data_IF_891025403511
#
_entry.id   IF_891025403511
#
_cell.length_a   1.000
_cell.length_b   1.000
_cell.length_c   1.000
_cell.angle_alpha   90.00
_cell.angle_beta   90.00
_cell.angle_gamma   90.00
#
_symmetry.space_group_name_H-M   'P 1'
#
loop_
_entity.id
_entity.type
_entity.pdbx_description
1 polymer ?
#
# COMPACT_ATOMS: atom_id res chain seq x y z
N UNK A 1 -9.13 9.09 -10.79
CA UNK A 1 -8.90 8.38 -9.54
C UNK A 1 -8.39 7.36 -9.84
N UNK A 2 -7.92 6.42 -8.74
CA UNK A 2 -7.42 5.15 -8.95
C UNK A 2 -8.08 4.30 -7.48
N UNK A 3 -8.25 3.11 -8.04
CA UNK A 3 -9.48 2.09 -7.16
C UNK A 3 -9.19 0.95 -7.51
N UNK A 4 -9.70 -0.06 -6.61
CA UNK A 4 -9.16 -1.62 -6.27
C UNK A 4 -10.50 -2.23 -5.73
N UNK A 5 -10.55 -3.79 -6.63
CA UNK A 5 -11.64 -4.14 -5.47
C UNK A 5 -10.80 -5.68 -4.88
N UNK A 6 -9.14 -5.76 -4.96
CA UNK A 6 -8.48 -6.45 -3.95
C UNK A 6 -8.47 -5.98 -2.62
N UNK A 7 -9.37 -6.27 -1.84
CA UNK A 7 -9.07 -5.89 -0.43
C UNK A 7 -7.76 -5.71 0.44
N UNK A 8 -6.88 -6.85 0.12
CA UNK A 8 -5.81 -7.41 0.49
C UNK A 8 -4.91 -5.69 -0.04
N UNK A 9 -4.95 -5.25 -1.36
CA UNK A 9 -4.31 -4.08 -1.54
C UNK A 9 -4.78 -2.87 -1.05
N UNK A 10 -6.31 -3.02 -0.69
CA UNK A 10 -6.15 -2.01 -0.08
C UNK A 10 -5.85 -1.40 1.26
N UNK A 11 -6.13 -2.81 2.70
CA UNK A 11 -4.82 -3.18 3.52
C UNK A 11 -3.32 -2.54 2.98
N UNK A 12 -2.83 -3.25 2.51
CA UNK A 12 -1.47 -2.15 2.15
C UNK A 12 -1.00 -0.64 1.46
N UNK A 13 -2.06 -0.32 0.58
CA UNK A 13 -2.09 0.92 0.53
C UNK A 13 -2.41 1.82 2.03
N UNK A 14 -3.61 1.54 2.26
CA UNK A 14 -3.28 2.34 3.73
C UNK A 14 -2.27 2.08 4.79
N UNK A 15 -1.86 0.85 4.71
CA UNK A 15 -0.18 0.65 5.49
C UNK A 15 0.55 1.43 4.86
N UNK A 16 0.99 1.71 3.75
CA UNK A 16 1.84 2.74 3.07
C UNK A 16 1.87 4.04 3.28
N UNK A 17 0.61 4.52 3.38
CA UNK A 17 0.12 5.93 3.38
C UNK A 17 0.48 6.24 4.72
N UNK A 18 0.38 5.49 5.71
CA UNK A 18 0.34 5.38 7.40
C UNK A 18 2.08 5.38 7.95
N UNK A 19 2.78 3.92 6.84
CA UNK A 19 4.51 4.64 7.02
C UNK A 19 4.88 5.86 6.51
N UNK A 20 3.89 6.38 5.76
CA UNK A 20 4.36 7.99 5.43
C UNK A 20 3.96 8.89 6.20
N UNK A 21 3.60 8.59 7.28
CA UNK A 21 2.79 10.19 7.95
C UNK A 21 1.59 10.77 8.06
N UNK A 22 1.44 9.96 6.84
CA UNK A 22 -0.09 10.62 6.37
C UNK A 22 -0.99 10.07 7.67
N UNK A 23 -2.08 11.17 7.86
CA UNK A 23 -3.05 11.18 8.87
C UNK A 23 -4.33 10.85 7.95
N UNK A 24 -5.60 10.70 8.23
CA UNK A 24 -7.20 10.90 7.81
C UNK A 24 -7.61 9.55 6.82
N UNK A 25 -6.93 8.87 6.68
CA UNK A 25 -7.06 7.78 5.71
C UNK A 25 -8.09 6.98 5.77
N UNK A 26 -8.77 7.92 4.73
CA UNK A 26 -10.59 6.43 4.74
C UNK A 26 -10.48 5.80 3.38
N UNK A 27 -11.05 4.86 3.81
CA UNK A 27 -11.67 3.75 2.85
C UNK A 27 -13.07 4.17 2.24
N UNK A 28 -13.30 4.92 0.83
CA UNK A 28 -14.46 4.37 0.36
C UNK A 28 -14.86 2.96 -0.13
N UNK A 29 -16.11 2.52 -0.03
CA UNK A 29 -16.49 1.46 -0.91
C UNK A 29 -17.68 2.19 -1.73
N UNK A 30 -17.64 1.76 -3.29
CA UNK A 30 -18.66 2.43 -4.04
C UNK A 30 -18.70 1.18 -4.90
N UNK A 31 -20.02 1.42 -5.12
CA UNK A 31 -20.93 0.66 -6.02
C UNK A 31 -20.96 0.85 -7.30
N UNK A 32 -20.26 -0.11 -7.94
CA UNK A 32 -20.01 0.30 -9.84
C UNK A 32 -21.07 0.27 -10.61
N UNK A 33 -22.50 -0.13 -10.14
CA UNK A 33 -23.40 -0.78 -11.02
C UNK A 33 -24.26 1.09 -11.31
N UNK A 34 -25.14 0.99 -11.92
CA UNK A 34 -25.87 1.87 -11.94
C UNK A 34 -25.50 2.94 -13.29
N UNK A 35 -26.83 3.82 -14.17
CA UNK A 35 -26.81 4.49 -15.24
C UNK A 35 -26.06 5.64 -15.44
N UNK A 36 -25.92 6.08 -13.90
CA UNK A 36 -24.74 7.30 -13.21
C UNK A 36 -23.36 7.68 -13.88
N UNK A 37 -22.96 6.05 -14.28
CA UNK A 37 -21.53 6.12 -14.43
C UNK A 37 -21.15 5.86 -16.08
N UNK A 38 -22.35 6.09 -17.08
CA UNK A 38 -22.27 6.22 -18.42
C UNK A 38 -22.76 7.68 -18.49
N UNK A 39 -23.35 8.49 -17.73
CA UNK A 39 -23.50 9.92 -18.10
C UNK A 39 -22.17 10.58 -17.91
N UNK A 40 -21.48 10.31 -16.68
CA UNK A 40 -20.76 11.40 -16.36
C UNK A 40 -19.16 10.97 -16.00
N UNK A 41 -19.25 9.72 -15.90
CA UNK A 41 -17.83 9.31 -15.04
C UNK A 41 -17.95 7.50 -15.07
N UNK A 42 -16.81 7.35 -16.30
CA UNK A 42 -16.45 5.73 -16.22
C UNK A 42 -15.59 5.17 -15.88
N UNK A 43 -15.85 4.11 -15.38
CA UNK A 43 -15.45 3.62 -14.99
C UNK A 43 -14.22 2.35 -15.88
N UNK A 44 -12.84 2.62 -16.07
CA UNK A 44 -12.41 1.70 -16.72
C UNK A 44 -11.19 0.59 -16.13
N UNK A 45 -11.29 -0.59 -16.66
CA UNK A 45 -10.46 -1.70 -15.96
C UNK A 45 -8.78 -1.67 -16.77
N UNK A 46 -8.01 -1.07 -16.01
CA UNK A 46 -6.28 -1.03 -16.17
C UNK A 46 -6.00 -2.08 -17.02
N UNK A 47 -6.27 -3.25 -16.55
CA UNK A 47 -5.90 -4.05 -17.63
C UNK A 47 -5.98 -4.09 -19.09
N UNK A 48 -7.56 -3.75 -18.96
CA UNK A 48 -7.95 -3.82 -21.01
C UNK A 48 -7.68 -2.83 -21.33
N UNK A 49 -8.04 -1.17 -20.72
CA UNK A 49 -6.85 0.10 -21.19
C UNK A 49 -5.49 -0.24 -21.85
N UNK A 50 -4.80 -0.97 -20.91
CA UNK A 50 -3.43 -1.44 -21.36
C UNK A 50 -3.53 -2.23 -22.45
N UNK A 51 -4.54 -3.08 -22.97
CA UNK A 51 -4.45 -4.23 -23.73
C UNK A 51 -4.29 -3.21 -24.96
N UNK A 52 -5.59 -2.18 -25.27
CA UNK A 52 -6.25 -0.80 -26.18
C UNK A 52 -4.75 -0.42 -26.37
N UNK A 53 -4.41 0.17 -25.50
CA UNK A 53 -2.98 1.05 -25.79
C UNK A 53 -1.90 0.15 -26.59
N UNK A 54 -1.85 -1.11 -26.37
CA UNK A 54 -0.93 -1.65 -27.19
C UNK A 54 0.49 -1.48 -25.85
N UNK A 55 0.24 -1.62 -24.58
CA UNK A 55 1.28 -1.38 -23.24
C UNK A 55 1.10 -2.72 -22.73
N UNK A 56 2.19 -3.93 -23.49
CA UNK A 56 1.81 -5.30 -22.71
C UNK A 56 3.03 -5.43 -21.78
N UNK A 57 4.35 -4.55 -22.04
CA UNK A 57 5.24 -4.59 -20.68
C UNK A 57 4.20 -4.73 -18.96
N UNK A 58 3.37 -3.68 -19.09
CA UNK A 58 2.97 -2.65 -17.91
C UNK A 58 1.45 -3.63 -17.23
N UNK A 59 1.11 -4.47 -18.06
CA UNK A 59 0.23 -5.13 -17.72
C UNK A 59 0.65 -6.67 -16.97
N UNK A 60 2.02 -6.62 -17.03
CA UNK A 60 2.48 -8.14 -16.27
C UNK A 60 3.33 -7.22 -14.69
N UNK A 61 3.06 -6.10 -14.93
CA UNK A 61 2.78 -5.22 -13.72
C UNK A 61 2.39 -5.72 -12.19
N UNK A 62 2.49 -6.16 -11.17
CA UNK A 62 1.53 -6.91 -10.30
C UNK A 62 0.98 -5.72 -9.67
N UNK A 63 1.15 -4.53 -9.58
CA UNK A 63 0.83 -3.09 -8.71
C UNK A 63 -0.51 -3.11 -9.67
N UNK A 64 -0.70 -3.37 -11.05
CA UNK A 64 -1.86 -2.73 -11.87
C UNK A 64 -3.10 -4.14 -12.03
N UNK A 65 -2.58 -5.15 -11.30
CA UNK A 65 -3.98 -6.33 -11.70
C UNK A 65 -5.00 -5.78 -10.07
N UNK A 66 -6.01 -6.11 -10.39
CA UNK A 66 -7.51 -5.67 -9.95
C UNK A 66 -7.55 -4.04 -9.51
N UNK A 67 -6.55 -3.18 -10.85
CA UNK A 67 -6.66 -1.91 -10.57
C UNK A 67 -7.71 -1.21 -11.55
N UNK A 68 -8.76 -0.47 -11.07
CA UNK A 68 -9.66 0.23 -12.27
C UNK A 68 -8.92 1.90 -12.01
N UNK A 69 -9.65 2.59 -13.16
CA UNK A 69 -9.23 4.12 -12.96
C UNK A 69 -11.03 4.36 -12.96
N UNK A 70 -11.48 5.54 -12.08
CA UNK A 70 -12.76 6.00 -12.53
C UNK A 70 -12.05 7.65 -12.90
N UNK A 71 -12.90 8.13 -14.20
CA UNK A 71 -12.75 9.61 -14.76
C UNK A 71 -13.89 10.21 -14.16
N UNK A 72 -13.26 11.61 -13.85
CA UNK A 72 -14.43 12.67 -13.68
C UNK A 72 -14.11 12.65 -11.99
N UNK A 73 -15.24 11.89 -11.77
CA UNK A 73 -16.13 11.96 -10.27
C UNK A 73 -16.76 10.38 -10.06
N UNK A 74 -16.68 10.16 -8.52
CA UNK A 74 -17.27 8.79 -8.14
C UNK A 74 -19.06 9.47 -7.51
N UNK A 75 -20.18 9.61 -8.16
CA UNK A 75 -21.48 9.57 -8.15
C UNK A 75 -21.59 9.56 -6.27
N UNK A 76 -22.10 10.64 -5.86
CA UNK A 76 -22.04 10.12 -4.24
C UNK A 76 -23.34 9.45 -3.74
N UNK A 77 -24.38 9.23 -4.28
CA UNK A 77 -25.14 8.27 -4.18
C UNK A 77 -24.37 6.61 -4.48
N UNK A 78 -22.99 6.30 -5.17
CA UNK A 78 -22.37 5.48 -5.19
C UNK A 78 -22.04 5.07 -4.11
N UNK A 79 -21.74 5.93 -3.50
CA UNK A 79 -20.82 5.60 -1.85
C UNK A 79 -21.46 4.51 -0.99
N UNK A 80 -21.30 3.55 -0.83
CA UNK A 80 -21.79 2.65 -0.28
C UNK A 80 -21.37 2.30 1.41
N UNK A 81 -20.19 2.80 1.06
CA UNK A 81 -19.46 2.71 3.13
C UNK A 81 -18.49 3.94 2.88
N UNK A 82 -17.29 4.61 4.24
CA UNK A 82 -16.75 5.14 4.58
C UNK A 82 -16.24 4.33 5.65
N UNK A 83 -15.26 3.93 5.35
CA UNK A 83 -14.87 3.58 7.33
C UNK A 83 -13.26 4.43 7.46
N UNK A 84 -12.82 4.72 8.23
CA UNK A 84 -11.59 5.27 8.82
C UNK A 84 -10.80 4.42 9.49
N UNK A 85 -9.62 4.16 8.25
CA UNK A 85 -8.29 3.07 8.37
C UNK A 85 -7.68 3.50 10.10
N UNK A 86 -8.32 4.14 11.09
CA UNK A 86 -7.28 4.19 12.03
C UNK A 86 -8.20 3.42 12.94
N UNK A 87 -9.26 3.62 12.91
CA UNK A 87 -11.07 2.66 13.57
C UNK A 87 -10.74 1.23 13.20
N UNK A 88 -10.06 0.69 12.31
CA UNK A 88 -10.43 -0.59 11.44
C UNK A 88 -8.98 -1.67 11.45
N UNK A 89 -8.08 -0.70 11.10
CA UNK A 89 -6.68 -1.60 11.39
C UNK A 89 -6.23 -2.09 11.82
N UNK A 90 -6.75 -2.47 12.97
CA UNK A 90 -6.26 -3.79 13.92
C UNK A 90 -7.19 -4.68 13.74
N UNK A 91 -8.21 -4.17 13.53
CA UNK A 91 -9.15 -5.72 12.94
C UNK A 91 -8.63 -5.86 11.18
N UNK A 92 -8.03 -5.52 10.42
CA UNK A 92 -7.85 -5.43 8.85
C UNK A 92 -6.16 -6.14 9.00
N UNK A 93 -5.39 -6.04 9.99
CA UNK A 93 -4.35 -6.29 10.19
C UNK A 93 -4.04 -6.57 11.81
N UNK A 94 -4.37 -8.14 12.10
CA UNK A 94 -4.94 -8.19 13.53
C UNK A 94 -2.98 -8.27 13.81
N UNK A 95 -2.12 -9.11 13.16
CA UNK A 95 -1.07 -9.02 13.57
C UNK A 95 0.25 -8.08 13.55
N UNK A 96 -0.34 -6.90 12.86
CA UNK A 96 0.33 -5.61 12.12
C UNK A 96 1.65 -5.85 11.06
N UNK A 97 1.08 -6.93 10.71
CA UNK A 97 2.40 -7.78 9.82
C UNK A 97 2.43 -6.88 8.68
N UNK A 98 1.70 -6.35 7.94
CA UNK A 98 1.31 -5.97 6.56
C UNK A 98 1.92 -4.08 7.22
N UNK A 99 1.47 -3.41 8.12
CA UNK A 99 1.79 -2.07 8.60
C UNK A 99 3.45 -2.28 8.71
N UNK A 100 4.13 -3.28 9.60
CA UNK A 100 5.25 -3.60 10.19
C UNK A 100 5.90 -3.78 8.73
N UNK A 101 5.55 -4.37 7.41
CA UNK A 101 6.13 -4.22 6.23
C UNK A 101 6.24 -2.95 5.76
N UNK A 102 4.99 -1.86 5.59
CA UNK A 102 4.91 -1.01 4.59
C UNK A 102 6.27 -0.29 5.17
N UNK A 103 5.94 -0.02 6.95
CA UNK A 103 7.26 0.95 7.68
C UNK A 103 8.58 1.01 7.81
N UNK A 104 9.04 -0.81 7.13
CA UNK A 104 10.34 -1.12 6.67
C UNK A 104 10.47 -0.78 5.51
N UNK A 105 9.62 -0.76 4.83
CA UNK A 105 9.77 -0.44 3.28
C UNK A 105 10.60 0.69 2.84
N UNK A 106 9.14 1.79 3.87
CA UNK A 106 9.30 3.27 3.78
C UNK A 106 10.79 3.56 4.46
N UNK A 107 11.40 3.31 5.79
CA UNK A 107 12.78 3.61 6.27
C UNK A 107 13.51 3.02 4.96
N UNK A 108 13.72 2.17 4.05
CA UNK A 108 14.94 1.38 2.91
C UNK A 108 14.65 2.39 2.24
N UNK A 109 13.52 3.39 1.65
CA UNK A 109 12.93 3.67 0.99
C UNK A 109 13.90 5.53 0.90
N UNK A 110 13.73 5.80 2.24
CA UNK A 110 14.24 6.64 2.82
C UNK A 110 15.81 7.03 2.74
N UNK A 111 16.98 7.84 2.10
CA UNK A 111 18.10 7.82 1.81
C UNK A 111 19.06 8.46 3.02
N UNK A 112 18.03 9.13 4.09
CA UNK A 112 18.42 9.74 5.37
C UNK A 112 18.29 8.56 6.06
N UNK A 113 17.40 7.76 6.25
CA UNK A 113 16.97 6.51 7.34
C UNK A 113 17.83 5.07 7.02
N UNK A 114 17.64 5.32 5.31
CA UNK A 114 19.06 4.16 5.12
C UNK A 114 20.82 4.36 5.94
N UNK A 115 21.11 5.66 6.10
CA UNK A 115 22.58 5.68 6.86
C UNK A 115 22.12 5.23 8.06
N UNK A 116 21.46 5.74 8.44
CA UNK A 116 21.08 5.49 9.90
C UNK A 116 20.49 3.52 10.54
N UNK A 117 20.03 3.18 9.52
CA UNK A 117 19.80 1.60 9.74
C UNK A 117 21.28 0.84 9.58
N UNK A 118 22.02 1.28 8.46
CA UNK A 118 22.93 0.82 7.89
C UNK A 118 24.44 0.82 9.15
N UNK A 119 24.37 2.08 9.72
CA UNK A 119 24.84 2.25 10.89
C UNK A 119 24.65 1.34 12.57
N UNK A 120 22.98 1.33 12.67
CA UNK A 120 22.78 0.48 13.48
C UNK A 120 23.09 -0.61 13.37
N UNK A 121 22.74 -1.59 11.88
CA UNK A 121 22.81 -2.95 12.17
C UNK A 121 24.93 -2.83 12.19
N UNK A 122 25.44 -2.45 11.47
CA UNK A 122 26.97 -2.75 12.11
C UNK A 122 27.35 -2.66 13.12
N UNK A 123 26.47 -1.64 14.24
CA UNK A 123 26.28 -1.79 15.57
C UNK A 123 26.27 -2.51 15.76
N UNK A 124 25.30 -3.78 15.68
CA UNK A 124 24.98 -4.89 15.80
C UNK A 124 26.00 -6.23 16.24
N UNK A 125 26.15 -6.34 14.47
CA UNK A 125 26.95 -7.12 14.12
C UNK A 125 28.63 -6.95 14.89
N UNK A 126 28.84 -5.75 15.00
CA UNK A 126 30.25 -5.93 16.13
C UNK A 126 29.69 -5.95 17.43
N UNK A 127 28.61 -5.55 18.04
CA UNK A 127 28.97 -6.51 19.08
C UNK A 127 28.59 -8.00 19.52
N UNK A 128 27.91 -8.20 18.59
CA UNK A 128 27.85 -9.56 18.42
C UNK A 128 29.32 -10.63 18.17
N UNK A 129 30.32 -10.00 17.49
CA UNK A 129 31.45 -10.78 17.12
C UNK A 129 32.36 -10.07 18.34
N UNK A 130 32.30 -9.15 19.18
CA UNK A 130 32.90 -9.11 20.53
C UNK A 130 32.48 -10.00 21.42
N UNK A 131 31.50 -9.93 21.77
CA UNK A 131 30.70 -11.07 22.78
C UNK A 131 31.01 -12.42 22.31
N UNK A 132 31.10 -12.94 21.18
CA UNK A 132 31.65 -14.25 20.73
C UNK A 132 32.96 -14.65 21.03
N UNK A 133 34.12 -13.45 20.76
CA UNK A 133 35.24 -13.78 21.23
C UNK A 133 35.89 -13.50 22.96
N UNK A 134 34.64 -13.00 23.62
CA UNK A 134 34.88 -13.06 25.11
C UNK A 134 34.67 -14.25 25.41
N UNK A 135 33.64 -15.23 24.52
CA UNK A 135 33.21 -16.48 25.05
C UNK A 135 34.69 -17.40 25.03
N UNK A 136 35.26 -17.57 23.88
CA UNK A 136 36.27 -18.29 23.38
C UNK A 136 37.83 -17.82 24.66
N UNK A 137 37.55 -17.50 25.45
CA UNK A 137 38.92 -16.65 26.40
C UNK A 137 38.77 -17.28 27.92
N UNK A 138 37.83 -18.27 28.05
CA UNK A 138 37.71 -18.77 29.46
C UNK A 138 38.49 -20.42 29.25
#
# INVERSE_FOLDING_TARGET
MSSTNDYAKVIRMCACYEARDMTGIEILEIDTTGEEWDADSRIWDVQQLLCRMSLPILQRKPYLKNEYLIENRIPPTRVTGRVNWDEVKHKLDPDGTVRAAARYQSRKSDPKKRKALDDSEKGEKNKRTRDFKRLDKV
#
